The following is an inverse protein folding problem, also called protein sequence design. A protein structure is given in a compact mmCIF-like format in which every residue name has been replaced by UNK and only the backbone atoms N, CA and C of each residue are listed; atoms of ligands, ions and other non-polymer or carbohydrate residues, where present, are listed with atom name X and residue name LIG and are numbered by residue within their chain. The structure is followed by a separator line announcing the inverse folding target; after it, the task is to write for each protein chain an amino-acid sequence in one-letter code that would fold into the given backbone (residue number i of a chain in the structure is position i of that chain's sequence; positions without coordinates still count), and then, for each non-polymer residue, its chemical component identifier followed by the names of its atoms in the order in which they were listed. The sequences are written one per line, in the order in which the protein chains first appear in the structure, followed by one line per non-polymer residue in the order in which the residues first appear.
data_IF_035364020596
#
_entry.id   IF_035364020596
#
_cell.length_a   1.000
_cell.length_b   1.000
_cell.length_c   1.000
_cell.angle_alpha   90.00
_cell.angle_beta   90.00
_cell.angle_gamma   90.00
#
_symmetry.space_group_name_H-M   'P 1'
#
loop_
_entity.id
_entity.type
_entity.pdbx_description
1 polymer ?
#
# COMPACT_ATOMS: atom_id res chain seq x y z
N UNK A 1 19.22 36.54 -15.97
CA UNK A 1 17.53 35.71 -15.96
C UNK A 1 17.73 34.51 -16.52
N UNK A 2 18.52 33.75 -16.32
CA UNK A 2 19.05 32.33 -16.67
C UNK A 2 18.84 30.76 -15.89
N UNK A 3 19.22 31.11 -14.48
CA UNK A 3 19.38 30.30 -13.44
C UNK A 3 18.12 30.00 -12.65
N UNK A 4 17.11 30.88 -13.03
CA UNK A 4 15.82 30.85 -12.25
C UNK A 4 15.08 29.43 -12.74
N UNK A 5 14.80 28.86 -14.05
CA UNK A 5 14.31 27.70 -14.38
C UNK A 5 14.32 26.68 -14.09
N UNK A 6 15.92 26.33 -13.48
CA UNK A 6 16.16 24.86 -13.24
C UNK A 6 15.63 24.49 -12.47
N UNK A 7 15.41 25.06 -11.16
CA UNK A 7 15.19 24.53 -9.90
C UNK A 7 13.34 24.37 -9.64
N UNK A 8 12.59 24.63 -10.53
CA UNK A 8 11.19 23.89 -10.86
C UNK A 8 11.06 22.43 -11.04
N UNK A 9 12.18 22.41 -11.68
CA UNK A 9 12.05 20.45 -12.42
C UNK A 9 12.16 20.02 -11.74
N UNK A 10 12.94 19.70 -10.19
CA UNK A 10 13.35 19.07 -9.53
C UNK A 10 12.58 17.85 -8.86
N UNK A 11 11.39 18.25 -8.21
CA UNK A 11 10.15 17.60 -7.70
C UNK A 11 9.36 16.31 -8.19
N UNK A 12 9.61 16.26 -9.45
CA UNK A 12 9.06 15.69 -10.44
C UNK A 12 9.36 13.80 -10.08
N UNK A 13 10.20 13.82 -9.48
CA UNK A 13 10.51 11.99 -8.91
C UNK A 13 10.15 11.58 -7.15
N UNK A 14 9.79 12.53 -6.71
CA UNK A 14 9.49 12.46 -5.57
C UNK A 14 7.95 11.06 -5.58
N UNK A 15 8.12 10.19 -5.83
CA UNK A 15 6.83 9.25 -6.28
C UNK A 15 5.76 9.59 -4.62
N UNK A 16 4.99 10.38 -4.82
CA UNK A 16 3.79 10.54 -4.15
C UNK A 16 2.94 9.64 -4.08
N UNK A 17 3.58 8.63 -3.13
CA UNK A 17 2.65 7.27 -3.04
C UNK A 17 1.12 7.62 -2.41
N UNK A 18 0.02 7.10 -2.49
CA UNK A 18 -1.14 7.39 -1.69
C UNK A 18 -1.23 6.35 -0.59
N UNK A 19 -2.20 6.60 0.65
CA UNK A 19 -1.96 6.21 1.88
C UNK A 19 -2.64 4.83 1.67
N UNK A 20 -3.27 4.39 0.39
CA UNK A 20 -3.58 3.09 0.05
C UNK A 20 -2.43 2.11 -0.54
N UNK A 21 -1.24 2.65 -1.30
CA UNK A 21 -0.36 2.04 -1.20
C UNK A 21 0.35 1.96 -0.70
N UNK A 22 0.90 2.92 0.64
CA UNK A 22 1.51 2.48 1.74
C UNK A 22 1.39 1.47 2.56
N UNK A 23 -0.40 1.32 3.04
CA UNK A 23 -1.28 0.00 3.65
C UNK A 23 -0.55 -1.11 2.49
N UNK A 24 -0.53 -1.64 1.43
CA UNK A 24 -0.38 -2.47 0.40
C UNK A 24 1.21 -2.98 1.12
N UNK A 25 1.84 -1.75 1.07
CA UNK A 25 3.96 -2.31 1.40
C UNK A 25 4.05 -2.44 2.86
N UNK A 26 2.66 -1.98 3.95
CA UNK A 26 2.76 -2.23 5.64
C UNK A 26 2.26 -3.85 5.81
N UNK A 27 1.73 -4.45 4.85
CA UNK A 27 0.60 -5.77 5.00
C UNK A 27 1.67 -6.43 4.44
N UNK A 28 2.35 -6.27 3.02
CA UNK A 28 3.76 -7.06 2.96
C UNK A 28 5.04 -7.20 3.80
N UNK A 29 5.42 -5.80 4.18
CA UNK A 29 6.61 -5.85 5.47
C UNK A 29 5.76 -6.91 6.73
N UNK A 30 4.44 -6.83 6.87
CA UNK A 30 4.14 -7.74 7.92
C UNK A 30 4.13 -9.15 7.55
N UNK A 31 3.81 -9.63 6.15
CA UNK A 31 4.03 -10.71 6.02
C UNK A 31 5.54 -11.79 5.45
N UNK A 32 6.30 -10.48 6.17
CA UNK A 32 7.74 -10.95 5.82
C UNK A 32 8.20 -10.92 7.53
N UNK A 33 8.01 -10.26 8.32
CA UNK A 33 7.89 -10.48 9.42
C UNK A 33 7.14 -12.07 10.24
N UNK A 34 6.12 -12.25 9.54
CA UNK A 34 5.89 -13.29 9.62
C UNK A 34 6.26 -14.82 9.15
N UNK A 35 7.09 -14.50 8.18
CA UNK A 35 8.31 -15.75 7.75
C UNK A 35 6.85 -16.42 6.89
N UNK A 36 5.86 -15.35 5.94
CA UNK A 36 5.29 -15.70 4.95
C UNK A 36 5.75 -15.10 3.67
N UNK A 37 5.76 -16.47 2.42
CA UNK A 37 6.48 -16.01 1.41
C UNK A 37 5.00 -15.30 0.79
N UNK A 38 5.69 -14.13 0.31
CA UNK A 38 4.80 -13.45 -0.49
C UNK A 38 5.58 -13.40 -1.77
N UNK A 39 4.58 -13.80 -2.97
CA UNK A 39 4.98 -13.60 -4.16
C UNK A 39 5.27 -12.10 -5.03
N UNK A 40 6.63 -11.90 -5.50
CA UNK A 40 6.88 -10.18 -5.58
C UNK A 40 6.10 -9.31 -6.23
N UNK A 41 5.52 -10.00 -6.96
CA UNK A 41 3.77 -9.57 -7.70
C UNK A 41 3.27 -8.89 -7.11
N UNK A 42 2.78 -9.82 -5.45
CA UNK A 42 1.24 -9.41 -5.00
C UNK A 42 1.70 -7.69 -4.59
N UNK A 43 2.70 -7.75 -4.33
CA UNK A 43 2.36 -6.05 -3.26
C UNK A 43 2.63 -5.03 -4.49
N UNK A 44 3.49 -5.31 -5.74
CA UNK A 44 3.53 -4.12 -7.00
C UNK A 44 2.07 -4.73 -7.43
N UNK A 45 1.27 -5.59 -7.62
CA UNK A 45 -0.58 -6.02 -8.21
C UNK A 45 -1.54 -4.71 -7.64
N UNK A 46 -0.85 -4.88 -5.89
CA UNK A 46 -1.86 -3.95 -5.00
C UNK A 46 -1.29 -2.51 -5.30
N UNK A 47 0.05 -1.90 -5.29
CA UNK A 47 0.16 -0.28 -5.24
C UNK A 47 -0.40 -0.08 -7.06
N UNK A 48 0.01 -0.84 -7.99
CA UNK A 48 -0.51 -0.66 -9.18
C UNK A 48 -2.12 -0.58 -9.36
N UNK A 49 -2.81 -1.68 -8.88
CA UNK A 49 -4.38 -1.38 -8.41
C UNK A 49 -4.65 0.39 -7.82
N UNK A 50 -3.93 0.24 -6.65
CA UNK A 50 -4.19 1.89 -6.24
C UNK A 50 -3.99 3.22 -6.56
N UNK A 51 -2.83 3.05 -7.33
CA UNK A 51 -2.30 3.81 -8.31
C UNK A 51 -2.84 3.95 -9.31
N UNK A 52 -4.08 2.94 -10.04
CA UNK A 52 -4.95 3.32 -11.38
C UNK A 52 -6.45 3.97 -10.75
N UNK A 53 -6.46 3.61 -9.58
CA UNK A 53 -7.71 3.86 -8.85
C UNK A 53 -8.06 5.22 -8.74
N UNK A 54 -8.79 6.15 -9.19
CA UNK A 54 -9.28 7.53 -8.14
C UNK A 54 -10.02 7.06 -6.42
N UNK A 55 -9.16 7.70 -5.95
CA UNK A 55 -9.56 7.53 -4.52
C UNK A 55 -10.42 8.68 -3.98
N UNK A 56 -11.75 8.21 -3.49
CA UNK A 56 -12.16 9.16 -2.57
C UNK A 56 -11.52 9.68 -1.43
N UNK A 57 -11.71 11.20 -0.67
CA UNK A 57 -11.39 11.55 0.86
C UNK A 57 -11.49 9.83 1.46
N UNK A 58 -12.31 9.69 1.67
CA UNK A 58 -13.14 8.53 2.38
C UNK A 58 -12.19 7.62 2.18
N UNK A 59 -11.85 6.97 0.78
CA UNK A 59 -11.21 5.75 1.10
C UNK A 59 -9.94 5.96 1.29
N UNK A 60 -9.18 6.95 1.16
CA UNK A 60 -7.67 7.55 1.84
C UNK A 60 -7.45 7.40 3.03
N UNK A 61 -8.28 8.32 3.92
CA UNK A 61 -9.10 8.16 5.05
C UNK A 61 -8.94 6.58 5.84
N UNK A 62 -9.55 6.01 5.23
CA UNK A 62 -9.57 4.58 5.38
C UNK A 62 -8.25 3.71 5.55
N UNK A 63 -7.61 3.89 4.07
CA UNK A 63 -6.46 3.61 4.08
C UNK A 63 -5.06 3.84 5.33
N UNK A 64 -5.41 5.02 5.70
CA UNK A 64 -4.51 5.55 6.22
C UNK A 64 -4.87 4.91 7.98
N UNK A 65 -5.99 4.97 8.23
CA UNK A 65 -6.34 4.73 9.94
C UNK A 65 -6.31 3.06 9.90
N UNK A 66 -6.72 2.39 8.72
CA UNK A 66 -6.05 0.73 8.70
C UNK A 66 -4.90 0.23 8.95
N UNK A 67 -3.76 1.53 8.34
CA UNK A 67 -2.58 1.17 8.09
C UNK A 67 -1.65 1.28 9.62
N UNK A 68 -2.46 2.39 10.52
CA UNK A 68 -1.82 2.05 11.99
C UNK A 68 -2.04 1.43 13.04
N UNK A 69 -3.63 0.54 12.25
CA UNK A 69 -4.27 -0.65 13.50
C UNK A 69 -3.61 -1.95 13.08
N UNK A 70 -3.45 -2.23 11.53
CA UNK A 70 -3.14 -3.49 11.40
C UNK A 70 -2.29 -4.71 12.22
N UNK A 71 -1.23 -4.14 12.50
CA UNK A 71 -0.02 -4.54 13.67
C UNK A 71 -0.78 -5.28 14.88
N UNK A 72 -1.65 -4.29 15.16
CA UNK A 72 -2.32 -4.33 16.57
C UNK A 72 -3.76 -5.67 16.53
N UNK A 73 -4.28 -5.51 15.19
CA UNK A 73 -5.65 -6.07 14.97
C UNK A 73 -5.66 -7.02 14.06
N UNK A 74 -4.70 -7.44 13.14
CA UNK A 74 -4.34 -8.87 12.50
C UNK A 74 -3.18 -9.62 13.10
N UNK A 75 -3.80 -11.14 13.00
CA UNK A 75 -1.97 -11.65 13.41
C UNK A 75 -1.89 -11.78 12.24
N UNK A 76 -0.22 -13.20 12.68
CA UNK A 76 0.22 -13.78 10.97
C UNK A 76 -0.55 -14.72 10.55
N UNK A 77 -1.89 -14.92 11.22
CA UNK A 77 -2.54 -16.09 10.23
C UNK A 77 -3.95 -15.35 9.60
N UNK A 78 -3.70 -14.18 10.22
CA UNK A 78 -5.08 -12.63 8.80
C UNK A 78 -4.13 -12.57 7.80
N UNK A 79 -3.16 -11.91 8.08
CA UNK A 79 -2.24 -12.26 7.02
C UNK A 79 -1.46 -13.32 5.95
N UNK A 80 -1.22 -14.39 6.59
CA UNK A 80 -1.00 -15.68 6.06
C UNK A 80 -2.83 -15.80 4.86
N UNK A 81 -3.98 -15.47 5.91
CA UNK A 81 -5.00 -15.85 5.05
C UNK A 81 -5.61 -14.62 3.89
N UNK A 82 -5.22 -13.70 4.11
CA UNK A 82 -5.08 -12.50 3.24
C UNK A 82 -4.08 -12.68 1.72
N UNK A 83 -3.06 -12.98 1.85
CA UNK A 83 -2.29 -14.05 0.69
C UNK A 83 -2.60 -15.16 -0.27
N UNK A 84 -3.26 -16.27 0.79
CA UNK A 84 -3.94 -16.99 0.24
C UNK A 84 -5.26 -16.93 -0.75
N UNK A 85 -5.57 -15.81 0.00
CA UNK A 85 -7.15 -16.00 -0.68
C UNK A 85 -7.12 -14.04 -1.58
N UNK A 86 -6.05 -13.88 -2.21
CA UNK A 86 -5.84 -12.57 -2.89
C UNK A 86 -7.37 -11.70 -3.96
N UNK A 87 -8.65 -12.62 -3.67
CA UNK A 87 -9.90 -11.83 -3.94
C UNK A 87 -10.90 -12.51 -2.62
N UNK A 88 -10.50 -13.27 -2.01
CA UNK A 88 -11.72 -13.21 -0.51
C UNK A 88 -11.81 -12.03 0.66
N UNK A 89 -11.91 -11.05 0.49
CA UNK A 89 -12.28 -10.31 2.02
C UNK A 89 -13.72 -9.76 1.24
N UNK A 90 -14.76 -10.54 1.23
CA UNK A 90 -15.59 -10.17 0.84
C UNK A 90 -16.76 -11.12 1.55
N UNK A 91 -17.63 -11.26 2.72
CA UNK A 91 -18.87 -12.11 2.49
C UNK A 91 -18.01 -13.24 3.81
N UNK A 92 -18.40 -13.09 4.79
CA UNK A 92 -18.37 -13.77 6.62
C UNK A 92 -19.67 -13.14 7.20
#
# INVERSE_FOLDING_TARGET
MRLFLLIASLCALVACNNPCQDLCKEIASYAEDCNITVPDTEPGACIDAMRRRELTAEDRDTCRDNAEFLRDEWTCADVELYFDNPGGGGEG
#
